data_IF_350962623032
#
_entry.id   IF_350962623032
#
_cell.length_a   1.000
_cell.length_b   1.000
_cell.length_c   1.000
_cell.angle_alpha   90.00
_cell.angle_beta   90.00
_cell.angle_gamma   90.00
#
_symmetry.space_group_name_H-M   'P 1'
#
loop_
_entity.id
_entity.type
_entity.pdbx_description
1 polymer ?
#
# COMPACT_ATOMS: atom_id res chain seq x y z
N UNK A 1 1.89 6.98 28.15
CA UNK A 1 1.73 7.93 26.41
C UNK A 1 0.79 7.14 26.24
N UNK A 2 -0.56 8.23 25.56
CA UNK A 2 -1.35 7.39 24.55
C UNK A 2 -1.37 8.38 23.12
N UNK A 3 -0.79 7.78 21.76
CA UNK A 3 -0.64 7.71 20.82
C UNK A 3 -2.23 7.93 19.75
N UNK A 4 -1.92 9.06 19.59
CA UNK A 4 -3.55 9.35 18.54
C UNK A 4 -4.07 8.94 17.73
N UNK A 5 -2.96 8.10 16.88
CA UNK A 5 -3.01 7.01 15.61
C UNK A 5 -2.26 7.16 14.78
N UNK A 6 -1.89 6.27 13.70
CA UNK A 6 -0.86 5.79 12.85
C UNK A 6 -0.84 6.59 11.56
N UNK A 7 0.38 8.03 12.04
CA UNK A 7 0.96 8.79 11.18
C UNK A 7 0.99 8.58 9.38
N UNK A 8 1.99 7.82 9.18
CA UNK A 8 2.33 7.23 8.66
C UNK A 8 3.40 5.83 8.42
N UNK A 9 3.22 5.23 7.29
CA UNK A 9 3.83 4.11 6.92
C UNK A 9 5.06 4.38 6.13
N UNK A 10 6.47 4.40 6.36
CA UNK A 10 8.01 3.81 5.51
C UNK A 10 8.14 2.90 4.91
N UNK A 11 8.25 3.06 3.23
CA UNK A 11 8.46 1.77 2.66
C UNK A 11 9.87 1.63 1.71
N UNK A 12 10.49 0.85 1.97
CA UNK A 12 12.04 0.76 0.98
C UNK A 12 11.25 0.50 -0.13
N UNK A 13 11.97 1.08 -1.07
CA UNK A 13 11.39 0.75 -2.71
C UNK A 13 12.84 1.37 -3.76
N UNK A 14 13.17 0.44 -4.38
CA UNK A 14 14.19 0.46 -5.13
C UNK A 14 14.13 1.52 -6.20
N UNK A 15 12.91 1.95 -6.74
CA UNK A 15 12.60 2.67 -7.45
C UNK A 15 11.67 3.67 -7.49
N UNK A 16 11.78 4.64 -7.05
CA UNK A 16 10.81 6.06 -6.68
C UNK A 16 9.94 6.40 -7.40
N UNK A 17 9.74 6.23 -8.68
CA UNK A 17 8.94 6.84 -9.55
C UNK A 17 8.29 5.57 -10.53
N UNK A 18 8.69 4.45 -10.26
CA UNK A 18 7.93 3.06 -10.60
C UNK A 18 6.95 3.14 -9.20
N UNK A 19 7.36 3.01 -8.16
CA UNK A 19 7.12 2.54 -6.85
C UNK A 19 5.77 4.01 -6.46
N UNK A 20 5.85 5.36 -6.95
CA UNK A 20 4.99 6.13 -7.19
C UNK A 20 3.99 6.11 -8.22
N UNK A 21 4.21 5.33 -9.36
CA UNK A 21 3.13 5.26 -10.65
C UNK A 21 2.35 4.21 -9.77
N UNK A 22 2.74 3.12 -9.42
CA UNK A 22 1.77 1.50 -8.76
C UNK A 22 1.17 2.12 -7.53
N UNK A 23 1.56 3.42 -6.52
CA UNK A 23 0.61 3.66 -5.05
C UNK A 23 -0.71 4.64 -5.81
N UNK A 24 0.15 5.64 -6.59
CA UNK A 24 -0.77 6.82 -7.57
C UNK A 24 -1.39 5.72 -8.69
N UNK A 25 -1.20 5.30 -9.37
CA UNK A 25 -1.53 5.07 -10.40
C UNK A 25 -2.36 3.84 -10.34
N UNK A 26 -2.24 2.48 -9.81
CA UNK A 26 -2.74 1.73 -9.50
C UNK A 26 -3.87 1.57 -8.32
N UNK A 27 -2.90 1.64 -7.35
CA UNK A 27 -3.79 1.37 -6.13
C UNK A 27 -4.98 3.34 -5.54
N UNK A 28 -4.12 3.86 -6.16
CA UNK A 28 -5.52 5.52 -6.51
C UNK A 28 -4.90 6.51 -5.44
N UNK A 29 -3.70 6.23 -4.49
CA UNK A 29 -3.44 7.14 -3.57
C UNK A 29 -2.80 8.46 -4.47
N UNK A 30 -3.34 9.33 -3.31
CA UNK A 30 -3.28 10.95 -3.86
C UNK A 30 -1.53 11.19 -3.73
N UNK A 31 -0.50 12.12 -4.47
CA UNK A 31 0.88 12.06 -3.73
C UNK A 31 0.75 13.41 -2.69
N UNK A 32 1.06 13.83 -2.08
CA UNK A 32 1.51 14.92 -0.91
C UNK A 32 2.75 15.83 -1.41
N UNK A 33 2.86 17.13 -0.81
CA UNK A 33 3.97 17.86 -1.09
C UNK A 33 5.33 17.21 -0.21
N UNK A 34 6.50 16.66 -0.82
CA UNK A 34 7.29 16.08 -0.02
C UNK A 34 8.62 17.19 0.08
N UNK A 35 9.19 17.25 1.32
CA UNK A 35 10.60 18.36 1.24
C UNK A 35 12.08 17.62 1.06
N UNK A 36 12.60 17.91 0.18
CA UNK A 36 13.63 17.61 -0.37
C UNK A 36 15.10 17.52 0.60
N UNK A 37 15.09 15.88 0.69
CA UNK A 37 15.84 15.33 2.01
C UNK A 37 17.52 15.27 1.29
N UNK A 38 17.16 15.24 0.72
CA UNK A 38 18.80 14.90 -0.59
C UNK A 38 19.06 13.28 -0.91
N UNK A 39 17.89 12.68 -0.67
CA UNK A 39 17.59 11.44 -1.05
C UNK A 39 15.82 10.64 -1.70
N UNK A 40 15.75 9.91 -3.05
CA UNK A 40 14.45 10.42 -3.50
C UNK A 40 13.58 9.65 -2.83
N UNK A 41 12.17 9.85 -3.14
CA UNK A 41 11.15 9.70 -2.65
C UNK A 41 9.84 9.77 -2.95
N UNK A 42 8.75 9.74 -2.11
CA UNK A 42 7.46 10.35 -2.50
C UNK A 42 6.30 10.16 -1.59
N UNK A 43 5.32 10.95 -1.11
CA UNK A 43 4.80 10.87 0.23
C UNK A 43 3.28 11.07 -0.52
N UNK A 44 2.23 10.05 -0.35
CA UNK A 44 1.04 9.48 -0.73
C UNK A 44 -0.13 9.40 0.42
N UNK A 45 -1.00 10.10 0.39
CA UNK A 45 -2.34 10.36 1.42
C UNK A 45 -2.88 9.01 1.20
N UNK A 46 -3.00 8.04 2.37
CA UNK A 46 -3.69 6.85 2.15
C UNK A 46 -4.88 7.10 2.76
N UNK A 47 -5.62 8.11 3.16
CA UNK A 47 -6.65 8.04 4.03
C UNK A 47 -6.68 8.36 5.30
N UNK A 48 -6.85 8.69 6.39
CA UNK A 48 -5.87 8.86 7.83
C UNK A 48 -4.89 8.88 8.24
N UNK A 49 -4.15 8.48 6.99
CA UNK A 49 -2.70 7.68 7.28
C UNK A 49 -1.88 7.99 5.86
N UNK A 50 -0.62 7.94 5.84
CA UNK A 50 0.15 8.76 4.94
C UNK A 50 1.07 7.41 4.25
N UNK A 51 1.76 6.73 3.25
CA UNK A 51 2.25 6.10 3.05
C UNK A 51 3.58 6.87 2.06
N UNK A 52 4.88 6.71 2.78
CA UNK A 52 6.30 6.91 2.42
C UNK A 52 7.21 6.19 1.85
N UNK A 53 7.29 6.57 0.50
CA UNK A 53 8.04 5.69 -0.13
C UNK A 53 10.03 6.00 -0.23
N UNK A 54 10.69 5.41 0.01
CA UNK A 54 11.90 6.03 0.09
C UNK A 54 12.53 4.90 -0.77
N UNK A 55 13.59 5.66 -1.34
CA UNK A 55 14.67 5.05 -1.95
C UNK A 55 16.06 4.32 -1.31
N UNK A 56 15.96 3.18 -1.45
CA UNK A 56 16.90 2.27 -0.40
C UNK A 56 16.60 0.77 -0.94
N UNK A 57 17.63 -0.06 -0.17
CA UNK A 57 17.55 -0.99 -0.13
C UNK A 57 16.51 -1.81 0.40
N UNK A 58 15.66 -2.83 -0.62
CA UNK A 58 14.63 -3.57 -0.10
C UNK A 58 14.90 -5.02 0.69
N UNK A 59 14.37 -5.33 2.15
CA UNK A 59 14.76 -6.67 2.47
C UNK A 59 13.42 -6.97 2.60
N UNK A 60 13.72 -8.48 3.36
CA UNK A 60 12.33 -9.64 2.76
C UNK A 60 11.78 -8.85 3.92
N UNK A 61 10.16 -9.18 3.37
CA UNK A 61 9.00 -8.47 4.77
C UNK A 61 8.90 -9.00 6.36
N UNK A 62 9.24 -10.46 5.99
CA UNK A 62 8.90 -11.62 7.08
C UNK A 62 7.50 -11.65 7.64
N UNK A 63 6.89 -11.54 6.52
CA UNK A 63 5.12 -11.61 6.71
C UNK A 63 4.38 -9.81 7.06
N UNK A 64 5.56 -8.87 7.26
CA UNK A 64 5.34 -7.61 7.54
C UNK A 64 4.41 -6.73 6.26
N UNK A 65 2.73 -5.85 6.77
CA UNK A 65 2.78 -5.40 5.18
C UNK A 65 1.82 -4.27 5.71
N UNK A 66 1.93 -3.53 5.16
CA UNK A 66 0.42 -2.54 5.07
C UNK A 66 -1.23 -3.10 4.67
N UNK A 67 -2.29 -2.92 5.50
CA UNK A 67 -3.48 -3.02 4.80
C UNK A 67 -3.95 -1.59 4.34
N UNK A 68 -4.77 -1.46 3.21
CA UNK A 68 -5.18 -0.94 2.46
C UNK A 68 -6.96 -1.21 2.74
N UNK A 69 -7.89 0.17 3.58
CA UNK A 69 -9.17 -0.17 3.59
C UNK A 69 -9.76 0.08 2.24
N UNK A 70 -10.79 -0.78 1.67
CA UNK A 70 -11.28 -0.89 0.94
C UNK A 70 -12.86 -1.03 0.83
N UNK A 71 -13.85 -0.14 0.34
CA UNK A 71 -15.39 -0.46 0.46
C UNK A 71 -15.51 -1.23 -0.49
N UNK A 72 -15.40 -1.82 -1.40
CA UNK A 72 -15.70 -3.13 -2.21
C UNK A 72 -14.63 -3.81 -3.27
N UNK A 73 -14.33 -4.72 -2.40
CA UNK A 73 -12.94 -5.72 -2.60
C UNK A 73 -12.85 -6.10 -3.83
N UNK A 74 -13.97 -6.99 -4.31
CA UNK A 74 -14.27 -7.56 -5.88
C UNK A 74 -13.98 -5.96 -6.78
N UNK A 75 -14.33 -5.22 -6.89
CA UNK A 75 -14.05 -4.09 -7.74
C UNK A 75 -12.50 -3.90 -7.67
N UNK A 76 -12.49 -3.57 -6.25
CA UNK A 76 -10.53 -3.39 -6.17
C UNK A 76 -9.79 -4.09 -7.50
N UNK A 77 -10.02 -5.39 -6.51
CA UNK A 77 -9.17 -6.52 -7.29
C UNK A 77 -9.34 -6.58 -8.52
N UNK A 78 -10.65 -6.29 -9.62
CA UNK A 78 -11.03 -6.19 -10.79
C UNK A 78 -10.44 -4.89 -11.27
N UNK A 79 -10.22 -3.96 -10.81
CA UNK A 79 -9.54 -3.02 -11.59
C UNK A 79 -7.81 -2.84 -11.39
N UNK A 80 -7.62 -3.51 -10.07
CA UNK A 80 -6.06 -3.88 -10.39
C UNK A 80 -5.68 -4.63 -11.31
N UNK A 81 -6.67 -5.90 -11.66
CA UNK A 81 -5.93 -6.84 -12.33
C UNK A 81 -5.66 -6.40 -13.99
N UNK A 82 -6.69 -5.65 -13.84
CA UNK A 82 -6.79 -4.72 -15.08
C UNK A 82 -5.81 -3.50 -15.46
N UNK A 83 -4.95 -3.08 -14.55
CA UNK A 83 -3.65 -2.65 -14.76
C UNK A 83 -2.54 -4.21 -14.96
N UNK A 84 -3.12 -5.16 -14.99
CA UNK A 84 -1.69 -6.00 -15.39
C UNK A 84 -0.91 -6.44 -13.55
N UNK A 85 -1.67 -6.30 -12.55
CA UNK A 85 -1.10 -6.62 -11.37
C UNK A 85 -1.27 -8.33 -11.23
N UNK A 86 -0.78 -8.73 -10.40
CA UNK A 86 -1.33 -10.25 -9.94
C UNK A 86 -1.91 -10.00 -8.60
N UNK A 87 -3.10 -10.40 -8.00
CA UNK A 87 -3.99 -10.24 -6.62
C UNK A 87 -4.21 -11.57 -6.62
N UNK A 88 -4.09 -12.11 -5.12
CA UNK A 88 -4.32 -13.58 -4.84
C UNK A 88 -5.82 -13.29 -3.54
N UNK A 89 -6.77 -13.68 -3.97
CA UNK A 89 -7.67 -13.97 -2.94
C UNK A 89 -7.42 -15.03 -1.75
N UNK A 90 -7.86 -14.57 -0.60
CA UNK A 90 -8.05 -15.65 0.09
C UNK A 90 -9.71 -15.67 0.78
N UNK A 91 -9.63 -16.86 1.28
CA UNK A 91 -11.03 -17.26 2.08
C UNK A 91 -11.38 -16.44 3.04
N UNK A 92 -12.79 -15.82 2.88
CA UNK A 92 -13.31 -14.74 4.00
C UNK A 92 -13.13 -15.89 5.36
N UNK A 93 -12.66 -14.68 6.16
CA UNK A 93 -12.15 -15.42 7.37
C UNK A 93 -13.62 -14.46 8.64
N UNK A 94 -14.14 -15.21 9.35
CA UNK A 94 -15.14 -14.12 10.55
C UNK A 94 -14.20 -13.47 11.03
N UNK A 95 -14.38 -11.72 11.30
CA UNK A 95 -14.08 -11.28 12.12
C UNK A 95 -12.55 -10.43 11.96
N UNK A 96 -12.00 -11.00 10.88
CA UNK A 96 -10.73 -10.22 9.61
C UNK A 96 -10.97 -9.70 8.49
N UNK A 97 -12.63 -9.77 8.23
CA UNK A 97 -12.81 -9.29 6.82
C UNK A 97 -12.69 -10.05 5.73
N UNK A 98 -12.70 -9.40 4.26
CA UNK A 98 -12.39 -10.30 3.36
C UNK A 98 -10.87 -9.25 2.78
N UNK A 99 -10.04 -10.21 2.67
CA UNK A 99 -8.59 -9.59 2.19
C UNK A 99 -8.58 -10.17 0.55
N UNK A 100 -7.34 -9.70 0.33
CA UNK A 100 -6.70 -9.76 -1.02
C UNK A 100 -5.04 -9.14 -0.59
N UNK A 101 -4.53 -9.81 -1.13
CA UNK A 101 -3.10 -9.57 -1.70
C UNK A 101 -2.26 -9.23 -2.77
N UNK A 102 -1.16 -7.83 -2.48
CA UNK A 102 -0.18 -8.24 -4.38
C UNK A 102 0.95 -7.81 -3.55
N UNK A 103 1.67 -7.52 -4.49
CA UNK A 103 3.40 -7.33 -4.28
C UNK A 103 3.43 -5.73 -4.93
N UNK A 104 4.04 -4.79 -4.29
CA UNK A 104 4.20 -3.59 -5.08
C UNK A 104 5.49 -3.98 -5.80
N UNK A 105 6.27 -2.77 -6.80
CA UNK A 105 7.13 -3.56 -8.15
C UNK A 105 8.68 -3.41 -7.48
N UNK A 106 8.93 -3.08 -6.22
CA UNK A 106 9.93 -3.78 -5.52
C UNK A 106 9.79 -5.04 -4.46
N UNK A 107 8.36 -5.62 -4.60
CA UNK A 107 7.99 -6.79 -4.00
C UNK A 107 7.60 -6.68 -2.53
N UNK A 108 7.29 -5.56 -2.03
CA UNK A 108 6.86 -5.21 -0.70
C UNK A 108 5.05 -5.84 -0.98
N UNK A 109 5.11 -6.17 0.76
CA UNK A 109 3.80 -7.37 0.68
C UNK A 109 2.33 -5.95 0.63
N UNK A 110 1.40 -5.69 0.05
CA UNK A 110 0.49 -4.91 0.32
C UNK A 110 -1.00 -5.70 0.26
N UNK A 111 -1.99 -5.62 1.39
CA UNK A 111 -3.21 -6.05 1.16
C UNK A 111 -4.08 -5.01 1.17
N UNK A 112 -5.31 -5.62 0.50
CA UNK A 112 -6.08 -5.00 0.68
C UNK A 112 -7.77 -5.58 1.51
N UNK A 113 -7.59 -5.02 2.38
CA UNK A 113 -9.35 -5.47 3.39
C UNK A 113 -10.20 -4.42 3.07
N UNK A 114 -11.86 -4.80 3.11
CA UNK A 114 -12.71 -5.03 3.80
C UNK A 114 -13.32 -5.25 4.82
N UNK A 115 -13.31 -4.58 5.25
CA UNK A 115 -13.98 -4.77 6.53
C UNK A 115 -15.20 -5.05 6.80
N UNK A 116 -15.82 -6.04 8.00
CA UNK A 116 -17.09 -6.77 7.72
C UNK A 116 -17.89 -5.73 8.42
N UNK A 117 -17.42 -5.03 8.82
CA UNK A 117 -18.10 -3.26 9.56
C UNK A 117 -16.98 -1.95 9.77
#
# INVERSE_FOLDING_TARGET
>A
MRPSGLHHVAICVTDEDEALAFYRDVLGLAELPRPDFGFGGHWLDAGGGQVHLMRAEVVADGGHHLALRVEDLDAAVASIRECGVEVATVPHLPGAGRQAFLRDPAGNLVELNQPEF
#
